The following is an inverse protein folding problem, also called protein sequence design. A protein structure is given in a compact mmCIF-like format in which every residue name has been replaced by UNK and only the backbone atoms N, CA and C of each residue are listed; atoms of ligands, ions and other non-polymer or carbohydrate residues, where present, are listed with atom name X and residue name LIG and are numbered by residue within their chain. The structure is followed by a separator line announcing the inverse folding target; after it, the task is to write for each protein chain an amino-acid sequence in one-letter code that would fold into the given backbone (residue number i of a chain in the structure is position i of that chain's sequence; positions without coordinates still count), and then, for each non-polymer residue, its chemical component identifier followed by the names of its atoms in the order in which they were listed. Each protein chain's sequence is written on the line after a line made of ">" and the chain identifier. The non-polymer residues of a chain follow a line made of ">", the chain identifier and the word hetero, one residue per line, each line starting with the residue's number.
data_IF_383050962736
#
_entry.id   IF_383050962736
#
_cell.length_a   1.000
_cell.length_b   1.000
_cell.length_c   1.000
_cell.angle_alpha   90.00
_cell.angle_beta   90.00
_cell.angle_gamma   90.00
#
_symmetry.space_group_name_H-M   'P 1'
#
loop_
_entity.id
_entity.type
_entity.pdbx_description
1 polymer ?
#
# COMPACT_ATOMS: atom_id res chain seq x y z
N UNK A 1 -24.82 19.71 -40.50
CA UNK A 1 -25.36 18.96 -39.51
C UNK A 1 -24.71 18.92 -37.88
N UNK A 2 -25.84 18.93 -37.45
CA UNK A 2 -25.81 19.31 -35.84
C UNK A 2 -25.15 18.20 -35.01
N UNK A 3 -24.30 17.94 -34.34
CA UNK A 3 -23.94 17.32 -33.53
C UNK A 3 -24.60 17.41 -32.15
N UNK A 4 -25.45 17.00 -32.38
CA UNK A 4 -25.98 16.57 -30.56
C UNK A 4 -25.49 15.41 -30.04
N UNK A 5 -24.29 15.71 -29.54
CA UNK A 5 -24.06 14.60 -28.44
C UNK A 5 -24.29 14.86 -26.79
N UNK A 6 -25.64 14.31 -26.75
CA UNK A 6 -25.74 14.25 -25.89
C UNK A 6 -25.29 13.01 -24.98
N UNK A 7 -24.11 13.64 -23.91
CA UNK A 7 -23.77 12.41 -22.56
C UNK A 7 -24.87 11.74 -22.38
N UNK A 8 -24.57 10.44 -23.18
CA UNK A 8 -25.77 9.58 -22.66
C UNK A 8 -24.78 8.92 -21.55
N UNK A 9 -25.12 8.62 -20.26
CA UNK A 9 -25.21 7.70 -19.32
C UNK A 9 -25.67 6.05 -20.12
N UNK A 10 -24.46 5.19 -19.93
CA UNK A 10 -24.91 3.82 -20.31
C UNK A 10 -25.39 2.99 -18.99
N UNK A 11 -26.55 2.95 -18.42
CA UNK A 11 -26.67 1.71 -17.40
C UNK A 11 -26.78 0.54 -17.95
N UNK A 12 -26.16 -0.43 -17.01
CA UNK A 12 -25.69 -1.79 -17.39
C UNK A 12 -26.32 -2.58 -16.41
N UNK A 13 -27.28 -3.15 -16.34
CA UNK A 13 -28.08 -3.90 -15.15
C UNK A 13 -28.06 -5.77 -15.60
N UNK A 14 -28.63 -6.68 -14.69
CA UNK A 14 -28.64 -8.00 -14.60
C UNK A 14 -27.69 -8.87 -14.29
N UNK A 15 -27.47 -10.24 -14.35
CA UNK A 15 -26.73 -10.67 -13.15
C UNK A 15 -25.05 -10.79 -13.74
N UNK A 16 -25.22 -10.82 -15.15
CA UNK A 16 -23.51 -10.44 -15.55
C UNK A 16 -23.46 -9.06 -16.45
N UNK A 17 -22.74 -8.50 -16.20
CA UNK A 17 -22.00 -7.21 -17.61
C UNK A 17 -21.23 -7.11 -18.16
N UNK A 18 -20.72 -7.87 -19.24
CA UNK A 18 -19.72 -7.67 -19.82
C UNK A 18 -19.74 -6.42 -21.23
N UNK A 19 -18.80 -5.73 -21.32
CA UNK A 19 -18.88 -4.72 -21.97
C UNK A 19 -16.99 -4.23 -22.45
N UNK A 20 -17.24 -4.10 -23.99
CA UNK A 20 -16.06 -3.61 -24.19
C UNK A 20 -16.80 -1.98 -24.89
N UNK A 21 -16.11 -0.67 -23.92
CA UNK A 21 -16.92 0.54 -24.64
C UNK A 21 -15.76 1.31 -25.00
N UNK A 22 -16.27 2.51 -26.13
CA UNK A 22 -14.90 3.29 -26.63
C UNK A 22 -15.54 4.88 -27.13
N UNK A 23 -16.45 4.91 -26.71
CA UNK A 23 -17.27 6.18 -26.69
C UNK A 23 -16.62 7.54 -25.69
N UNK A 24 -15.84 8.46 -26.32
CA UNK A 24 -15.56 9.84 -25.42
C UNK A 24 -16.69 10.49 -24.21
N UNK A 25 -15.84 10.96 -23.23
CA UNK A 25 -16.99 11.06 -22.24
C UNK A 25 -18.21 10.63 -21.66
N UNK A 26 -18.32 9.22 -22.12
CA UNK A 26 -19.66 8.28 -21.75
C UNK A 26 -19.24 8.09 -20.26
N UNK A 27 -20.48 8.16 -19.24
CA UNK A 27 -20.72 7.28 -18.04
C UNK A 27 -21.45 6.13 -18.28
N UNK A 28 -20.07 5.19 -17.98
CA UNK A 28 -21.32 3.74 -17.09
C UNK A 28 -21.49 3.38 -16.18
N UNK A 29 -22.80 3.03 -15.56
CA UNK A 29 -23.26 3.10 -14.81
C UNK A 29 -23.76 1.66 -14.28
N UNK A 30 -23.11 0.71 -13.59
CA UNK A 30 -23.08 -1.05 -12.87
C UNK A 30 -24.33 -0.95 -11.95
N UNK A 31 -24.91 -1.39 -12.67
CA UNK A 31 -26.12 -1.69 -11.60
C UNK A 31 -26.19 -3.50 -10.77
N UNK A 32 -25.98 -3.88 -9.57
CA UNK A 32 -25.63 -5.13 -8.85
C UNK A 32 -24.16 -5.47 -9.17
N UNK A 33 -23.99 -6.61 -8.72
CA UNK A 33 -22.67 -7.48 -8.54
C UNK A 33 -22.00 -8.20 -10.30
N UNK A 34 -20.89 -8.26 -10.20
CA UNK A 34 -20.40 -9.36 -11.41
C UNK A 34 -20.19 -8.08 -12.52
N UNK A 35 -19.24 -7.62 -12.69
CA UNK A 35 -19.51 -6.76 -14.07
C UNK A 35 -18.13 -6.53 -14.50
N UNK A 36 -17.57 -7.13 -15.66
CA UNK A 36 -16.45 -6.91 -16.26
C UNK A 36 -16.56 -5.64 -17.36
N UNK A 37 -16.13 -4.18 -17.22
CA UNK A 37 -15.98 -3.10 -18.16
C UNK A 37 -14.99 -2.89 -18.64
N UNK A 38 -14.32 -3.00 -20.06
CA UNK A 38 -13.40 -2.43 -20.61
C UNK A 38 -13.70 -1.09 -21.44
N UNK A 39 -13.04 0.12 -20.97
CA UNK A 39 -13.49 1.75 -21.51
C UNK A 39 -12.35 2.27 -21.78
N UNK A 40 -12.39 2.44 -23.33
CA UNK A 40 -10.97 3.25 -24.00
C UNK A 40 -11.26 4.68 -24.49
N UNK A 41 -12.22 4.95 -24.02
CA UNK A 41 -13.19 6.46 -24.63
C UNK A 41 -12.36 7.71 -23.70
N UNK A 42 -11.81 8.89 -23.93
CA UNK A 42 -10.90 9.73 -23.07
C UNK A 42 -12.15 10.27 -22.15
N UNK A 43 -12.00 10.30 -20.90
CA UNK A 43 -12.94 11.10 -20.02
C UNK A 43 -14.25 10.11 -19.80
N UNK A 44 -13.45 8.83 -19.59
CA UNK A 44 -14.33 7.97 -19.21
C UNK A 44 -15.03 7.95 -17.85
N UNK A 45 -16.08 7.61 -17.32
CA UNK A 45 -16.12 7.21 -16.52
C UNK A 45 -17.12 5.99 -16.08
N UNK A 46 -16.83 5.13 -15.24
CA UNK A 46 -17.03 3.57 -14.96
C UNK A 46 -17.82 4.09 -13.24
N UNK A 47 -19.40 3.50 -12.75
CA UNK A 47 -19.60 3.48 -11.69
C UNK A 47 -20.33 2.18 -11.27
N UNK A 48 -19.12 1.48 -10.32
CA UNK A 48 -19.81 -0.03 -9.66
C UNK A 48 -20.57 1.00 -8.66
N UNK A 49 -22.03 0.38 -8.65
CA UNK A 49 -23.22 0.70 -7.68
C UNK A 49 -23.97 2.08 -8.14
N UNK A 50 -24.54 2.14 -9.42
CA UNK A 50 -25.99 3.34 -9.27
C UNK A 50 -27.36 2.45 -8.75
N UNK A 51 -27.15 1.17 -8.21
CA UNK A 51 -28.38 0.44 -7.38
C UNK A 51 -28.21 0.38 -5.85
N UNK A 52 -29.30 1.24 -5.68
CA UNK A 52 -29.00 1.52 -4.10
C UNK A 52 -30.58 1.02 -3.80
N UNK A 53 -30.61 0.06 -2.40
CA UNK A 53 -31.42 -0.28 -1.75
C UNK A 53 -31.52 0.56 -0.75
N UNK A 54 -32.92 1.34 -0.29
CA UNK A 54 -32.70 1.47 1.02
C UNK A 54 -33.31 0.31 2.56
N UNK A 55 -32.97 0.63 3.51
CA UNK A 55 -32.65 -0.55 4.36
C UNK A 55 -32.94 0.71 5.90
N UNK A 56 -34.23 0.53 6.50
CA UNK A 56 -34.90 1.64 7.60
C UNK A 56 -33.38 1.49 8.61
N UNK A 57 -32.38 0.37 8.69
CA UNK A 57 -31.67 0.73 9.80
C UNK A 57 -30.32 0.37 9.55
N UNK A 58 -30.44 0.26 8.26
CA UNK A 58 -28.82 0.38 7.23
C UNK A 58 -28.52 1.66 6.67
N UNK A 59 -29.74 2.28 5.91
CA UNK A 59 -29.65 3.59 4.99
C UNK A 59 -29.56 2.84 3.70
N UNK A 60 -28.49 3.40 2.69
CA UNK A 60 -28.41 3.08 1.69
C UNK A 60 -27.48 2.33 1.49
N UNK A 61 -27.85 1.15 1.12
CA UNK A 61 -26.74 -0.11 0.63
C UNK A 61 -26.49 0.08 -0.87
N UNK A 62 -25.32 -0.35 -0.55
CA UNK A 62 -24.40 -0.38 -2.14
C UNK A 62 -24.47 -1.81 -2.01
N UNK A 63 -24.76 -2.36 -3.81
CA UNK A 63 -24.61 -3.75 -4.45
C UNK A 63 -23.36 -4.34 -5.28
N UNK A 64 -22.70 -3.25 -5.84
CA UNK A 64 -21.60 -3.72 -6.57
C UNK A 64 -20.40 -4.07 -5.93
N UNK A 65 -20.19 -5.53 -5.87
CA UNK A 65 -19.39 -6.40 -5.81
C UNK A 65 -18.77 -7.72 -6.93
N UNK A 66 -17.32 -7.50 -6.35
CA UNK A 66 -16.77 -8.58 -7.32
C UNK A 66 -16.44 -8.42 -8.99
N UNK A 67 -16.57 -7.01 -9.12
CA UNK A 67 -16.55 -6.28 -10.63
C UNK A 67 -14.86 -6.34 -11.05
N UNK A 68 -14.91 -6.36 -12.37
CA UNK A 68 -13.37 -6.05 -13.38
C UNK A 68 -13.89 -4.37 -13.68
N UNK A 69 -13.09 -3.36 -13.51
CA UNK A 69 -12.93 -2.69 -14.35
C UNK A 69 -11.39 -2.29 -14.50
N UNK A 70 -11.81 -1.81 -16.28
CA UNK A 70 -10.24 -1.01 -17.03
C UNK A 70 -10.74 -0.19 -17.72
N UNK A 71 -10.12 1.50 -17.52
CA UNK A 71 -10.48 2.37 -18.47
C UNK A 71 -8.84 2.51 -18.47
N UNK A 72 -8.64 3.49 -20.21
CA UNK A 72 -7.00 3.97 -20.34
C UNK A 72 -7.31 4.94 -21.12
N UNK A 73 -8.36 6.07 -20.74
CA UNK A 73 -8.76 7.06 -21.62
C UNK A 73 -7.46 8.15 -21.24
N UNK A 74 -7.42 9.58 -22.06
CA UNK A 74 -6.33 10.68 -21.34
C UNK A 74 -6.86 10.69 -20.16
N UNK A 75 -7.76 11.03 -19.86
CA UNK A 75 -8.13 11.39 -18.20
C UNK A 75 -9.88 10.24 -18.10
N UNK A 76 -9.31 9.41 -16.56
CA UNK A 76 -9.86 8.07 -16.58
C UNK A 76 -10.15 8.00 -15.44
N UNK A 77 -11.82 7.57 -14.89
CA UNK A 77 -12.01 7.73 -13.38
C UNK A 77 -13.00 6.21 -13.58
N UNK A 78 -12.68 5.57 -12.50
CA UNK A 78 -13.78 4.58 -11.71
C UNK A 78 -13.55 5.24 -10.79
N UNK A 79 -15.24 4.66 -9.75
CA UNK A 79 -15.71 4.18 -8.76
C UNK A 79 -16.15 2.74 -8.61
N UNK A 80 -15.31 2.47 -7.66
CA UNK A 80 -15.64 0.57 -6.98
C UNK A 80 -15.92 0.35 -6.09
N UNK A 81 -16.61 -1.21 -6.01
CA UNK A 81 -16.94 -1.62 -4.88
C UNK A 81 -15.93 -2.68 -4.06
N UNK A 82 -16.68 -3.31 -3.34
CA UNK A 82 -15.79 -5.20 -2.07
C UNK A 82 -15.49 -5.71 -3.64
N UNK A 83 -14.56 -6.22 -3.31
CA UNK A 83 -14.34 -7.42 -4.12
C UNK A 83 -13.63 -7.17 -5.59
N UNK A 84 -13.52 -5.79 -5.95
CA UNK A 84 -13.53 -5.46 -7.19
C UNK A 84 -12.34 -4.94 -7.62
N UNK A 85 -11.92 -5.34 -8.90
CA UNK A 85 -10.14 -5.23 -9.25
C UNK A 85 -10.48 -3.67 -10.08
N UNK A 86 -10.10 -2.94 -10.08
CA UNK A 86 -10.11 -1.89 -10.98
C UNK A 86 -8.68 -0.72 -11.43
N UNK A 87 -8.99 -0.81 -12.73
CA UNK A 87 -7.74 -0.41 -13.34
C UNK A 87 -7.45 0.83 -14.54
N UNK A 88 -6.86 1.76 -14.21
CA UNK A 88 -7.48 3.31 -14.43
C UNK A 88 -6.29 3.54 -15.02
N UNK A 89 -6.21 3.83 -16.15
CA UNK A 89 -4.68 4.67 -16.98
C UNK A 89 -5.33 5.94 -17.74
N UNK A 90 -3.82 7.08 -17.92
CA UNK A 90 -4.24 8.31 -18.31
C UNK A 90 -2.96 8.93 -18.29
N UNK A 91 -3.61 9.91 -18.55
CA UNK A 91 -2.58 11.33 -18.21
C UNK A 91 -2.63 11.55 -16.99
N UNK A 92 -4.49 11.67 -16.85
CA UNK A 92 -5.08 11.64 -15.12
C UNK A 92 -5.77 10.64 -14.91
N UNK A 93 -5.45 9.84 -14.01
CA UNK A 93 -6.26 8.36 -13.84
C UNK A 93 -6.63 7.94 -12.15
N UNK A 94 -7.96 8.24 -11.97
CA UNK A 94 -8.27 8.00 -10.96
C UNK A 94 -9.12 6.44 -10.29
N UNK A 95 -9.12 6.64 -9.34
CA UNK A 95 -9.89 5.22 -8.68
C UNK A 95 -10.39 5.61 -7.46
N UNK A 96 -11.70 5.34 -7.25
CA UNK A 96 -12.57 5.61 -5.90
C UNK A 96 -13.06 4.68 -5.00
N UNK A 97 -13.08 4.53 -3.92
CA UNK A 97 -13.52 3.29 -3.48
C UNK A 97 -14.03 4.17 -2.34
N UNK A 98 -15.76 4.67 -2.53
CA UNK A 98 -16.63 5.49 -1.38
C UNK A 98 -16.87 4.29 -0.23
N UNK A 99 -17.25 4.78 0.44
CA UNK A 99 -18.04 3.78 1.98
C UNK A 99 -19.34 3.30 1.23
N UNK A 100 -19.47 1.92 1.45
CA UNK A 100 -20.63 0.94 1.49
C UNK A 100 -21.78 1.13 1.90
N UNK A 101 -22.17 1.95 3.04
CA UNK A 101 -23.59 2.71 3.27
C UNK A 101 -23.32 3.97 3.71
N UNK A 102 -23.97 4.54 3.99
CA UNK A 102 -24.29 5.60 4.13
C UNK A 102 -24.83 6.26 5.75
N UNK A 103 -24.47 6.77 6.41
CA UNK A 103 -23.62 7.47 8.06
C UNK A 103 -24.93 7.17 8.98
N UNK A 104 -25.81 6.29 9.07
CA UNK A 104 -26.77 6.02 10.15
C UNK A 104 -25.97 4.89 11.07
N UNK A 105 -24.86 4.31 10.69
CA UNK A 105 -23.82 3.76 11.93
C UNK A 105 -22.65 4.00 12.10
N UNK A 106 -22.78 4.63 13.27
CA UNK A 106 -21.40 4.93 14.09
C UNK A 106 -20.30 4.22 13.72
N UNK A 107 -20.56 2.63 13.39
CA UNK A 107 -19.06 1.90 13.15
C UNK A 107 -18.48 2.05 11.80
N UNK A 108 -17.62 3.02 11.69
CA UNK A 108 -17.30 3.16 10.46
C UNK A 108 -16.29 1.94 9.85
N UNK A 109 -15.86 1.10 10.32
CA UNK A 109 -15.73 -0.27 9.81
C UNK A 109 -16.55 -1.17 9.21
N UNK A 110 -17.92 -0.64 9.11
CA UNK A 110 -18.52 -1.97 8.79
C UNK A 110 -18.93 -1.19 6.81
N UNK A 111 -18.26 0.40 7.00
CA UNK A 111 -18.69 0.98 5.61
C UNK A 111 -18.12 0.60 5.07
N UNK A 112 -16.77 0.30 5.03
CA UNK A 112 -15.54 0.47 4.27
C UNK A 112 -15.32 -0.40 3.31
N UNK A 113 -15.13 -0.45 1.53
CA UNK A 113 -15.20 -1.26 1.03
C UNK A 113 -13.89 -2.10 1.15
N UNK A 114 -14.28 -3.46 0.85
CA UNK A 114 -13.01 -4.82 1.54
C UNK A 114 -12.98 -5.39 0.43
N UNK A 115 -11.37 -6.23 0.31
CA UNK A 115 -10.44 -7.52 -0.12
C UNK A 115 -10.15 -6.40 -1.77
N UNK A 116 -10.43 -5.33 -1.65
CA UNK A 116 -10.32 -4.95 -3.35
C UNK A 116 -8.64 -4.62 -3.55
N UNK A 117 -8.90 -4.55 -5.34
CA UNK A 117 -7.24 -3.98 -5.64
C UNK A 117 -7.66 -2.90 -6.67
N UNK A 118 -6.95 -1.81 -6.60
CA UNK A 118 -6.82 -0.42 -7.34
C UNK A 118 -5.14 -0.55 -8.00
N UNK A 119 -5.44 -0.27 -8.97
CA UNK A 119 -4.00 0.42 -10.01
C UNK A 119 -4.35 1.09 -10.52
N UNK A 120 -3.73 2.58 -10.40
CA UNK A 120 -3.40 3.70 -11.24
C UNK A 120 -1.96 3.79 -12.02
N UNK A 121 -2.08 3.73 -13.57
CA UNK A 121 -1.04 4.37 -13.89
C UNK A 121 -0.65 5.73 -15.05
N UNK A 122 0.07 6.81 -15.01
CA UNK A 122 -0.18 8.01 -15.69
C UNK A 122 0.98 9.03 -15.43
N UNK A 123 0.66 9.98 -15.72
CA UNK A 123 1.32 11.19 -14.97
C UNK A 123 0.72 12.27 -14.15
N UNK A 124 -0.49 12.44 -12.93
CA UNK A 124 -1.46 12.56 -12.32
C UNK A 124 -2.48 11.18 -12.10
N UNK A 125 -1.84 10.41 -10.98
CA UNK A 125 -2.91 9.29 -10.55
C UNK A 125 -2.93 9.59 -9.20
N UNK A 126 -4.37 8.79 -8.77
CA UNK A 126 -5.12 9.31 -7.50
C UNK A 126 -5.69 8.47 -6.75
N UNK A 127 -5.62 7.58 -6.21
CA UNK A 127 -6.44 6.64 -5.27
C UNK A 127 -7.15 6.90 -3.75
N UNK A 128 -8.11 7.19 -3.80
CA UNK A 128 -8.46 7.18 -2.47
C UNK A 128 -9.51 6.07 -2.17
N UNK A 129 -8.37 5.26 -0.92
CA UNK A 129 -8.85 4.15 -0.71
C UNK A 129 -9.87 3.81 0.70
N UNK A 130 -10.69 4.64 0.67
CA UNK A 130 -11.83 3.91 2.33
C UNK A 130 -12.02 2.54 2.13
N UNK A 131 -10.80 1.62 2.28
CA UNK A 131 -10.99 0.07 2.09
C UNK A 131 -10.16 -0.71 2.67
N UNK A 132 -10.46 -1.34 3.06
CA UNK A 132 -10.01 -2.58 4.05
C UNK A 132 -9.57 -3.61 3.56
N UNK A 133 -8.28 -4.52 4.34
CA UNK A 133 -7.89 -5.24 3.39
C UNK A 133 -7.63 -5.53 1.95
N UNK A 134 -7.11 -4.33 1.25
CA UNK A 134 -7.17 -3.75 -0.03
C UNK A 134 -6.03 -3.36 -0.37
N UNK A 135 -5.64 -3.34 -2.11
CA UNK A 135 -3.84 -3.27 -2.58
C UNK A 135 -4.35 -1.76 -3.28
N UNK A 136 -3.53 -1.11 -3.11
CA UNK A 136 -3.05 0.15 -3.83
C UNK A 136 -2.24 0.61 -4.60
N UNK A 137 -1.93 0.08 -6.05
CA UNK A 137 -0.61 0.11 -6.45
C UNK A 137 -0.88 1.42 -7.80
N UNK A 138 0.13 2.03 -7.57
CA UNK A 138 0.31 3.46 -8.63
C UNK A 138 1.36 3.11 -9.11
N UNK A 139 2.09 3.61 -10.60
CA UNK A 139 3.12 4.17 -11.32
C UNK A 139 2.80 5.43 -12.01
N UNK A 140 3.75 6.50 -12.05
CA UNK A 140 3.80 7.91 -12.82
C UNK A 140 4.19 8.62 -11.85
N UNK A 141 4.26 9.92 -12.26
CA UNK A 141 4.56 10.76 -11.29
C UNK A 141 3.03 11.38 -10.61
N UNK A 142 3.39 12.13 -9.52
CA UNK A 142 2.47 13.02 -8.86
C UNK A 142 1.35 12.25 -8.25
N UNK A 143 1.74 11.22 -7.77
CA UNK A 143 0.90 10.07 -6.94
C UNK A 143 0.50 10.25 -5.99
N UNK A 144 -0.98 10.22 -6.12
CA UNK A 144 -1.19 10.13 -4.38
C UNK A 144 -2.21 8.94 -4.60
N UNK A 145 -1.99 8.06 -3.39
CA UNK A 145 -2.47 7.09 -2.53
C UNK A 145 -3.46 7.47 -1.04
N UNK A 146 -4.26 7.26 -0.98
CA UNK A 146 -4.85 8.16 0.25
C UNK A 146 -6.03 6.85 1.14
N UNK A 147 -6.31 7.34 1.96
CA UNK A 147 -7.57 7.00 3.22
C UNK A 147 -6.95 4.84 3.61
N UNK A 148 -6.02 4.94 3.02
CA UNK A 148 -5.53 3.21 3.47
C UNK A 148 -6.33 3.10 4.84
N UNK A 149 -7.44 2.37 5.05
CA UNK A 149 -7.18 1.50 6.19
C UNK A 149 -6.72 -0.06 6.61
N UNK A 150 -7.17 -0.55 7.49
CA UNK A 150 -6.74 -1.53 8.27
C UNK A 150 -6.36 -2.92 7.32
N UNK A 151 -5.32 -3.33 7.57
CA UNK A 151 -5.03 -4.29 6.49
C UNK A 151 -4.53 -4.20 5.11
N UNK A 152 -4.88 -2.67 4.67
CA UNK A 152 -4.66 -2.23 3.27
C UNK A 152 -3.02 -2.17 3.24
N UNK A 153 -2.31 -2.26 1.87
CA UNK A 153 -1.16 -1.87 1.19
C UNK A 153 -1.19 -0.79 0.15
N UNK A 154 -0.50 0.30 0.43
CA UNK A 154 -0.35 1.31 -0.51
C UNK A 154 1.19 1.01 -0.95
N UNK A 155 1.27 1.05 -2.49
CA UNK A 155 2.57 0.73 -3.25
C UNK A 155 2.76 2.02 -3.90
N UNK A 156 3.84 3.16 -4.14
CA UNK A 156 3.87 3.97 -5.06
C UNK A 156 5.00 4.03 -5.63
N UNK A 157 5.28 3.75 -6.62
CA UNK A 157 7.06 3.27 -8.05
C UNK A 157 7.30 4.85 -8.65
N UNK A 158 7.04 5.73 -8.73
CA UNK A 158 7.64 6.70 -8.94
C UNK A 158 7.19 8.33 -8.18
N UNK A 159 8.00 9.66 -8.85
CA UNK A 159 8.38 10.44 -7.92
C UNK A 159 7.20 11.55 -7.75
N UNK A 160 7.48 12.48 -6.78
CA UNK A 160 6.28 12.56 -5.97
C UNK A 160 5.38 12.46 -5.30
N UNK A 161 5.24 11.35 -4.95
CA UNK A 161 4.24 10.12 -4.68
C UNK A 161 3.85 10.37 -3.07
N UNK A 162 2.62 10.48 -2.79
CA UNK A 162 2.09 10.26 -1.49
C UNK A 162 1.16 9.20 -1.56
N UNK A 163 1.88 8.08 0.19
CA UNK A 163 0.95 6.92 0.20
C UNK A 163 1.27 7.07 1.63
N UNK A 164 -0.49 7.37 2.30
CA UNK A 164 -0.89 7.07 3.46
C UNK A 164 -2.35 7.25 3.57
N UNK A 165 -2.51 7.76 5.25
CA UNK A 165 -3.99 7.56 5.71
C UNK A 165 -4.10 8.34 6.84
N UNK A 166 -4.96 8.91 7.57
CA UNK A 166 -4.90 9.35 8.81
C UNK A 166 -5.26 8.57 10.28
N UNK A 167 -5.74 7.14 9.59
CA UNK A 167 -6.06 5.59 10.50
C UNK A 167 -4.67 5.12 10.21
N UNK A 168 -4.63 3.68 11.04
CA UNK A 168 -3.80 2.63 10.98
C UNK A 168 -4.07 1.79 9.50
N UNK A 169 -2.59 1.60 8.83
CA UNK A 169 -2.74 0.58 7.52
C UNK A 169 -1.62 -0.29 7.65
N UNK A 170 -1.60 -1.48 6.76
CA UNK A 170 -0.76 -2.73 6.70
C UNK A 170 0.57 -1.75 6.81
N UNK A 171 0.91 -1.65 5.13
CA UNK A 171 1.97 -1.13 4.37
C UNK A 171 2.21 0.35 3.91
N UNK A 172 3.16 0.73 3.73
CA UNK A 172 3.22 1.95 2.77
C UNK A 172 4.45 1.70 2.05
N UNK A 173 4.77 1.41 0.62
CA UNK A 173 5.93 1.45 -0.16
C UNK A 173 6.11 2.35 -0.92
N UNK A 174 7.08 3.07 -0.83
CA UNK A 174 7.83 4.08 -2.21
C UNK A 174 9.17 3.90 -2.70
N UNK A 175 9.41 3.94 -3.82
CA UNK A 175 10.29 4.10 -4.79
C UNK A 175 11.04 5.03 -5.76
N UNK A 176 10.10 5.91 -5.58
CA UNK A 176 10.37 7.37 -6.45
C UNK A 176 11.07 8.31 -5.37
N UNK A 177 11.24 9.46 -6.27
CA UNK A 177 12.05 10.07 -5.40
C UNK A 177 11.03 11.34 -5.24
N UNK A 178 11.44 12.38 -4.32
CA UNK A 178 10.57 13.21 -3.38
C UNK A 178 9.30 12.57 -2.84
N UNK A 179 9.19 12.11 -2.51
CA UNK A 179 8.03 10.70 -1.84
C UNK A 179 8.12 10.80 -0.40
N UNK A 180 6.81 10.89 -0.21
CA UNK A 180 6.35 10.84 1.34
C UNK A 180 5.49 9.90 1.66
N UNK A 181 5.54 8.47 2.39
CA UNK A 181 4.37 7.38 3.24
C UNK A 181 4.33 8.97 4.69
N UNK A 182 3.01 9.13 4.53
CA UNK A 182 2.36 9.71 5.56
C UNK A 182 0.97 9.23 6.33
N UNK A 183 1.35 9.22 7.96
CA UNK A 183 0.24 8.98 9.05
C UNK A 183 0.07 10.05 10.29
N UNK A 184 -1.21 9.53 10.80
CA UNK A 184 -1.63 10.02 12.21
C UNK A 184 -1.33 8.78 13.35
N UNK A 185 -0.66 8.64 14.03
CA UNK A 185 -0.96 7.72 15.21
C UNK A 185 -1.61 6.38 14.71
N UNK A 186 -1.16 5.96 13.37
CA UNK A 186 -1.58 4.25 12.99
C UNK A 186 -0.66 3.28 13.20
N UNK A 187 -0.83 2.32 13.23
CA UNK A 187 0.06 1.12 13.21
C UNK A 187 0.35 0.47 11.61
N UNK A 188 1.50 1.03 11.23
CA UNK A 188 1.69 0.76 10.04
C UNK A 188 3.50 0.51 10.14
N UNK A 189 3.91 -0.38 8.56
CA UNK A 189 5.54 -0.32 8.59
C UNK A 189 5.34 -0.02 6.87
N UNK A 190 6.95 0.66 6.69
CA UNK A 190 7.28 1.74 5.48
C UNK A 190 8.57 0.98 4.99
N UNK A 191 8.26 0.96 3.50
CA UNK A 191 9.26 0.96 3.07
C UNK A 191 9.85 2.19 2.35
N UNK A 192 10.89 2.77 1.98
CA UNK A 192 11.29 3.51 1.38
C UNK A 192 12.62 3.43 0.32
N UNK A 193 12.52 3.46 -0.82
CA UNK A 193 13.52 3.21 -2.24
C UNK A 193 13.86 4.51 -2.79
N UNK A 194 13.30 5.66 -2.50
CA UNK A 194 13.42 6.69 -3.05
C UNK A 194 14.71 7.61 -2.51
N UNK A 195 15.39 8.29 -3.01
CA UNK A 195 15.75 9.48 -2.19
C UNK A 195 15.18 11.31 -2.15
N UNK A 196 15.12 12.01 -1.33
CA UNK A 196 14.54 13.19 -0.75
C UNK A 196 13.10 12.35 -0.36
N UNK A 197 13.25 11.91 0.33
CA UNK A 197 12.17 10.84 0.79
C UNK A 197 11.33 11.15 2.14
N UNK A 198 10.50 11.29 2.96
CA UNK A 198 9.78 11.62 4.22
C UNK A 198 8.97 10.08 4.23
N UNK A 199 9.28 9.83 5.56
CA UNK A 199 8.30 9.02 6.35
C UNK A 199 8.05 9.61 7.53
N UNK A 200 6.59 9.01 8.02
CA UNK A 200 6.07 8.70 9.38
C UNK A 200 5.79 7.33 9.45
N UNK A 201 6.12 6.62 10.49
CA UNK A 201 5.56 5.32 11.30
C UNK A 201 4.48 5.72 12.31
N UNK A 202 3.80 4.85 12.61
CA UNK A 202 3.22 4.98 13.95
C UNK A 202 3.88 4.06 14.70
N UNK A 203 3.57 3.66 16.02
CA UNK A 203 3.62 2.67 16.98
C UNK A 203 3.80 1.09 16.67
N UNK A 204 4.90 0.12 17.22
CA UNK A 204 5.44 -0.78 16.27
C UNK A 204 5.50 -0.88 15.07
N UNK A 205 6.02 0.41 14.75
CA UNK A 205 5.85 0.76 13.02
C UNK A 205 7.48 0.07 12.68
N UNK A 206 7.53 -0.93 11.24
CA UNK A 206 8.81 -1.20 10.76
C UNK A 206 9.08 -0.21 9.81
N UNK A 207 10.32 0.42 9.59
CA UNK A 207 10.98 1.61 8.60
C UNK A 207 12.23 0.26 8.00
N UNK A 208 11.79 0.58 6.81
CA UNK A 208 13.30 0.06 5.86
C UNK A 208 13.70 1.27 4.73
N UNK A 209 14.81 1.74 4.50
CA UNK A 209 14.74 2.51 3.80
C UNK A 209 16.06 2.27 3.12
N UNK A 210 16.49 2.54 1.74
CA UNK A 210 17.53 2.02 0.99
C UNK A 210 18.07 3.65 1.12
N UNK A 211 17.49 4.46 1.51
CA UNK A 211 18.74 6.13 1.46
C UNK A 211 18.41 6.88 2.80
N UNK A 212 18.85 7.64 2.75
CA UNK A 212 18.70 8.66 4.09
C UNK A 212 17.66 9.64 3.75
N UNK A 213 16.17 9.14 5.02
CA UNK A 213 15.24 10.23 4.82
C UNK A 213 15.28 11.81 4.98
N UNK A 214 14.80 12.66 4.64
CA UNK A 214 14.92 14.66 4.74
C UNK A 214 14.10 14.16 6.14
N UNK A 215 12.87 13.45 6.55
CA UNK A 215 12.30 13.91 7.71
C UNK A 215 11.89 12.31 7.95
N UNK A 216 12.07 11.63 9.15
CA UNK A 216 11.62 10.78 9.87
C UNK A 216 10.84 10.68 11.14
N UNK A 217 9.77 10.83 10.95
CA UNK A 217 8.73 10.66 12.59
C UNK A 217 8.55 9.01 12.57
N UNK A 218 8.73 8.40 14.36
CA UNK A 218 8.29 7.19 14.65
C UNK A 218 7.53 7.26 15.93
N UNK A 219 6.65 6.54 15.97
CA UNK A 219 6.13 5.90 17.03
C UNK A 219 6.82 4.91 17.92
N UNK A 220 6.49 4.80 19.31
CA UNK A 220 7.29 3.83 20.37
C UNK A 220 7.05 2.95 19.53
N UNK A 221 8.22 1.59 20.39
CA UNK A 221 8.61 0.52 19.92
C UNK A 221 8.77 -0.25 18.12
N UNK A 222 9.17 0.85 17.42
CA UNK A 222 9.15 1.11 16.40
C UNK A 222 10.73 0.59 15.83
N UNK A 223 10.81 -0.29 14.67
CA UNK A 223 12.12 -0.80 14.32
C UNK A 223 12.78 0.03 13.12
N UNK A 224 13.75 0.89 12.93
CA UNK A 224 14.10 1.28 11.80
C UNK A 224 15.48 1.32 11.27
N UNK A 225 15.64 0.85 10.19
CA UNK A 225 17.04 0.53 9.21
C UNK A 225 16.87 1.18 7.59
N UNK A 226 17.82 2.42 7.75
CA UNK A 226 18.40 2.95 6.47
C UNK A 226 19.98 3.10 6.32
N UNK A 227 19.61 2.08 4.82
CA UNK A 227 20.97 2.38 4.10
C UNK A 227 21.31 3.21 3.67
N UNK A 228 22.14 3.35 3.15
CA UNK A 228 22.75 4.29 2.28
C UNK A 228 23.90 3.99 1.40
N UNK A 229 25.06 4.59 0.47
CA UNK A 229 26.25 4.23 -0.46
C UNK A 229 26.71 5.09 -0.07
N UNK A 230 27.94 5.66 0.43
CA UNK A 230 28.76 6.81 0.72
C UNK A 230 29.90 6.86 -0.13
N UNK A 231 29.82 5.96 -1.54
CA UNK A 231 30.69 6.39 -2.84
C UNK A 231 31.61 5.23 -3.22
N UNK A 232 32.15 4.47 -1.88
CA UNK A 232 32.63 3.28 -1.97
C UNK A 232 32.36 1.85 -0.98
N UNK A 233 30.68 2.32 0.13
CA UNK A 233 30.69 1.43 0.88
C UNK A 233 29.43 1.41 0.87
N UNK A 234 28.73 0.49 0.89
CA UNK A 234 26.88 0.08 1.38
C UNK A 234 27.28 0.64 3.11
N UNK A 235 26.34 1.18 3.25
CA UNK A 235 26.26 1.47 4.68
C UNK A 235 25.21 1.71 5.11
N UNK A 236 24.53 1.52 6.86
CA UNK A 236 23.53 1.05 6.97
C UNK A 236 23.62 1.31 8.97
N UNK A 237 22.22 2.32 9.18
CA UNK A 237 22.11 2.87 10.49
C UNK A 237 20.74 1.93 10.93
N UNK A 238 20.59 1.10 12.68
CA UNK A 238 19.66 0.78 12.97
C UNK A 238 19.33 1.85 14.32
N UNK A 239 17.79 2.28 13.90
CA UNK A 239 17.49 3.38 15.10
C UNK A 239 15.89 2.23 15.41
N UNK A 240 16.10 1.92 16.97
CA UNK A 240 15.45 1.30 17.91
C UNK A 240 14.47 2.13 19.02
N UNK A 241 13.47 1.92 19.18
CA UNK A 241 12.50 2.60 19.93
C UNK A 241 12.23 2.50 20.65
N UNK A 242 12.48 0.90 21.07
CA UNK A 242 12.19 0.26 22.55
C UNK A 242 12.81 0.01 23.48
N UNK A 243 12.33 -1.30 24.65
CA UNK A 243 12.80 -1.84 25.86
C UNK A 243 14.08 -2.23 25.25
N UNK A 244 15.40 -2.82 25.77
CA UNK A 244 16.36 -3.83 25.99
C UNK A 244 15.62 -4.79 25.29
N UNK A 245 16.88 -5.82 24.33
CA UNK A 245 16.55 -6.69 23.46
C UNK A 245 17.40 -7.92 23.42
N UNK A 246 17.71 -8.67 22.91
CA UNK A 246 18.67 -9.74 22.64
C UNK A 246 18.68 -10.33 20.94
N UNK A 247 19.43 -10.33 20.53
CA UNK A 247 19.57 -10.87 18.98
C UNK A 247 20.41 -12.01 18.87
N UNK A 248 19.59 -12.92 18.25
CA UNK A 248 20.86 -14.37 18.28
C UNK A 248 20.87 -14.12 16.74
N UNK A 249 22.21 -14.82 16.59
CA UNK A 249 23.31 -15.23 15.33
C UNK A 249 23.66 -16.61 15.50
N UNK A 250 23.62 -17.66 14.70
CA UNK A 250 24.05 -18.79 14.37
C UNK A 250 24.53 -18.73 13.32
N UNK A 251 26.18 -19.50 12.47
CA UNK A 251 26.35 -20.08 11.51
C UNK A 251 27.47 -21.06 11.70
N UNK A 252 27.88 -22.09 10.98
CA UNK A 252 28.87 -23.14 10.43
C UNK A 252 29.87 -22.77 9.79
N UNK A 253 31.18 -23.33 10.35
CA UNK A 253 32.23 -23.29 9.51
C UNK A 253 32.84 -24.61 9.39
N UNK A 254 33.42 -24.43 8.13
CA UNK A 254 34.38 -26.36 8.14
C UNK A 254 35.34 -25.85 7.78
N UNK A 255 36.06 -26.42 8.46
CA UNK A 255 37.87 -26.25 8.39
C UNK A 255 38.57 -27.04 6.96
N UNK A 256 38.93 -26.47 6.11
CA UNK A 256 39.32 -27.00 4.54
C UNK A 256 40.33 -28.23 5.11
N UNK A 257 41.24 -27.85 5.65
CA UNK A 257 42.27 -29.09 6.05
C UNK A 257 42.08 -30.59 6.43
N UNK A 258 41.14 -30.18 7.82
CA UNK A 258 40.57 -31.19 8.55
C UNK A 258 39.37 -31.77 8.36
N UNK A 259 38.43 -30.70 7.42
CA UNK A 259 36.98 -31.22 7.39
C UNK A 259 36.08 -31.35 9.06
N UNK A 260 36.22 -30.39 9.79
CA UNK A 260 36.09 -30.16 11.30
C UNK A 260 34.87 -29.43 10.81
N UNK A 261 33.66 -29.77 11.39
CA UNK A 261 32.49 -28.65 11.32
C UNK A 261 32.25 -27.93 12.82
N UNK A 262 32.26 -26.98 13.02
CA UNK A 262 32.20 -26.12 13.91
C UNK A 262 30.74 -25.01 14.17
N UNK A 263 29.47 -25.18 14.47
CA UNK A 263 28.50 -24.45 14.79
C UNK A 263 29.47 -23.54 15.86
N UNK A 264 28.75 -22.13 15.06
CA UNK A 264 29.14 -20.82 16.57
C UNK A 264 27.61 -20.12 16.31
N UNK A 265 27.36 -19.94 17.73
CA UNK A 265 26.38 -18.94 18.24
C UNK A 265 27.02 -17.60 18.98
N UNK A 266 26.44 -16.72 18.35
CA UNK A 266 26.86 -15.35 18.87
C UNK A 266 24.94 -14.93 19.69
N UNK A 267 25.09 -14.47 20.44
CA UNK A 267 24.13 -13.44 21.35
C UNK A 267 24.47 -12.09 21.90
N UNK A 268 23.93 -10.82 20.80
CA UNK A 268 24.69 -9.71 21.53
C UNK A 268 22.85 -8.94 22.13
N UNK A 269 23.17 -8.29 23.38
CA UNK A 269 22.21 -7.55 23.72
C UNK A 269 22.91 -5.62 23.67
N UNK A 270 21.49 -5.62 23.23
CA UNK A 270 21.55 -4.07 23.10
C UNK A 270 20.27 -3.29 23.72
N UNK A 271 20.91 -2.41 24.29
CA UNK A 271 20.41 -1.21 24.96
C UNK A 271 20.37 0.13 23.73
N UNK A 272 18.72 0.48 24.26
CA UNK A 272 18.37 1.84 23.45
C UNK A 272 18.65 3.16 24.66
N UNK A 273 19.56 3.79 23.62
CA UNK A 273 20.53 5.12 24.95
C UNK A 273 18.52 6.08 25.01
N UNK A 274 19.10 7.12 25.70
CA UNK A 274 17.77 8.54 25.91
C UNK A 274 17.73 9.10 24.62
N UNK A 275 18.35 8.70 23.66
CA UNK A 275 18.62 9.17 22.18
C UNK A 275 18.43 8.42 21.05
N UNK A 276 17.20 7.22 21.53
CA UNK A 276 17.25 6.57 20.56
C UNK A 276 18.11 5.61 19.71
N UNK A 277 19.48 5.56 19.94
CA UNK A 277 20.22 4.98 19.52
C UNK A 277 20.97 3.60 19.95
N UNK A 278 20.94 2.58 19.29
CA UNK A 278 21.17 0.89 19.77
C UNK A 278 22.61 1.20 20.28
N UNK A 279 23.14 0.43 21.21
CA UNK A 279 24.17 0.32 21.73
C UNK A 279 24.28 -0.97 22.11
N UNK A 280 25.07 -1.76 21.72
CA UNK A 280 25.58 -3.26 22.10
C UNK A 280 26.29 -2.92 23.47
N UNK A 281 25.82 -3.86 24.24
CA UNK A 281 26.16 -3.96 25.78
C UNK A 281 26.76 -5.16 26.34
N UNK A 282 25.91 -6.08 25.68
CA UNK A 282 26.64 -7.17 25.84
C UNK A 282 26.77 -8.44 24.92
N UNK A 283 27.83 -9.12 24.52
CA UNK A 283 28.01 -10.44 23.66
C UNK A 283 28.82 -11.75 24.37
N UNK A 284 27.53 -12.38 24.26
CA UNK A 284 27.76 -13.89 24.34
C UNK A 284 28.25 -14.55 23.23
N UNK A 285 29.53 -15.45 23.30
CA UNK A 285 29.76 -16.26 22.38
C UNK A 285 29.57 -18.00 22.55
N UNK A 286 29.60 -18.65 21.88
CA UNK A 286 29.51 -19.91 22.12
C UNK A 286 30.16 -21.40 20.75
N UNK A 287 30.82 -21.78 20.83
CA UNK A 287 31.27 -23.26 19.84
C UNK A 287 30.36 -24.14 20.05
N UNK A 288 30.03 -24.92 18.87
CA UNK A 288 29.86 -26.93 19.56
C UNK A 288 30.35 -27.24 18.01
N UNK A 289 31.22 -28.44 18.02
CA UNK A 289 31.59 -29.14 17.64
C UNK A 289 30.52 -30.31 16.68
N UNK A 290 30.21 -29.76 15.38
CA UNK A 290 29.32 -30.97 15.04
C UNK A 290 29.60 -31.88 13.86
N UNK A 291 30.99 -31.94 13.71
CA UNK A 291 31.23 -32.83 12.62
C UNK A 291 31.12 -34.04 12.38
N UNK A 292 30.11 -34.34 14.01
CA UNK A 292 29.38 -35.55 13.20
C UNK A 292 27.94 -35.96 12.81
N UNK A 293 27.70 -34.65 12.39
CA UNK A 293 26.21 -34.06 11.55
C UNK A 293 26.68 -34.66 9.71
N UNK A 294 26.18 -35.34 9.27
CA UNK A 294 26.27 -35.03 7.47
C UNK A 294 25.91 -33.96 7.18
N UNK A 295 26.42 -33.69 6.11
CA UNK A 295 26.05 -32.87 5.04
C UNK A 295 24.74 -32.91 4.58
#
# INVERSE_FOLDING_TARGET
>A
MTTVTTNKALVLSGESKNAILTLDEQIVNCIGEDAQIIHTGKKAKIYDNEGTEYDEDKGTIKHGKNSLFITTGEESFIEASSKSVAFASGKKAEISYPFEHDESNEDTELNLVKNSVAITTGDEAVICCYASNSVAISTGNDIWIQDLTAGSIGIATGSNAKVGSEGSFKTGAIFGDNSSIIGSDGIYSAFVGGKNCTATIGENGALLSEFPLEELTAGTNSVIVVGWHDGERKRFSTYYQGTDFEGNIEWVTKDPETGKKTKHFRSNTYKTTELGELVLTGTYESEKDISWQKD
#
